data_IF_056450713377
#
_entry.id   IF_056450713377
#
_cell.length_a   1.000
_cell.length_b   1.000
_cell.length_c   1.000
_cell.angle_alpha   90.00
_cell.angle_beta   90.00
_cell.angle_gamma   90.00
#
_symmetry.space_group_name_H-M   'P 1'
#
loop_
_entity.id
_entity.type
_entity.pdbx_description
1 polymer ?
#
# COMPACT_ATOMS: atom_id res chain seq x y z
N UNK A 1 -31.46 -28.89 -20.39
CA UNK A 1 -30.51 -28.95 -21.71
C UNK A 1 -29.11 -29.45 -21.70
N UNK A 2 -28.52 -29.03 -20.16
CA UNK A 2 -27.15 -29.18 -20.33
C UNK A 2 -26.60 -30.92 -20.17
N UNK A 3 -27.77 -31.68 -19.55
CA UNK A 3 -27.14 -32.95 -19.20
C UNK A 3 -27.18 -33.97 -20.72
N UNK A 4 -27.59 -33.72 -21.36
CA UNK A 4 -28.04 -34.41 -22.64
C UNK A 4 -26.57 -33.95 -23.82
N UNK A 5 -26.50 -32.94 -23.94
CA UNK A 5 -25.25 -32.17 -24.60
C UNK A 5 -23.95 -32.90 -24.17
N UNK A 6 -24.33 -33.03 -22.77
CA UNK A 6 -22.95 -33.37 -21.86
C UNK A 6 -22.58 -35.15 -22.31
N UNK A 7 -23.62 -35.57 -22.19
CA UNK A 7 -23.66 -37.08 -22.76
C UNK A 7 -22.88 -37.76 -23.91
N UNK A 8 -23.26 -36.60 -25.21
CA UNK A 8 -23.44 -37.12 -26.18
C UNK A 8 -21.77 -36.73 -26.87
N UNK A 9 -21.04 -35.45 -26.53
CA UNK A 9 -19.64 -35.21 -26.41
C UNK A 9 -19.06 -35.71 -25.78
N UNK A 10 -19.05 -36.82 -24.83
CA UNK A 10 -18.51 -37.90 -24.12
C UNK A 10 -18.39 -39.52 -25.23
N UNK A 11 -19.63 -39.02 -25.66
CA UNK A 11 -20.20 -40.48 -26.90
C UNK A 11 -18.84 -40.44 -28.16
N UNK A 12 -19.57 -39.18 -28.45
CA UNK A 12 -18.20 -38.90 -29.47
C UNK A 12 -16.85 -38.86 -28.89
N UNK A 13 -16.39 -38.48 -28.52
CA UNK A 13 -14.94 -38.29 -27.55
C UNK A 13 -14.58 -39.67 -27.53
N UNK A 14 -15.40 -40.71 -26.74
CA UNK A 14 -14.85 -42.07 -26.63
C UNK A 14 -15.01 -42.79 -28.06
N UNK A 15 -15.43 -42.64 -28.76
CA UNK A 15 -15.34 -43.03 -30.23
C UNK A 15 -14.21 -42.68 -31.27
N UNK A 16 -13.83 -40.99 -31.02
CA UNK A 16 -12.58 -40.90 -31.40
C UNK A 16 -11.37 -41.52 -30.74
N UNK A 17 -11.20 -41.70 -29.49
CA UNK A 17 -10.45 -42.14 -28.78
C UNK A 17 -10.14 -44.06 -29.46
N UNK A 18 -11.15 -44.60 -29.67
CA UNK A 18 -11.24 -45.60 -30.73
C UNK A 18 -11.04 -45.73 -31.80
N UNK A 19 -10.91 -44.70 -32.45
CA UNK A 19 -10.52 -44.69 -34.00
C UNK A 19 -9.25 -44.24 -33.75
N UNK A 20 -8.89 -43.89 -33.01
CA UNK A 20 -7.24 -43.05 -32.66
C UNK A 20 -6.30 -44.33 -32.46
N UNK A 21 -7.18 -45.50 -31.54
CA UNK A 21 -6.46 -46.27 -31.06
C UNK A 21 -6.15 -47.12 -32.28
N UNK A 22 -6.88 -47.30 -33.20
CA UNK A 22 -6.87 -48.09 -33.96
C UNK A 22 -5.85 -47.90 -35.23
N UNK A 23 -5.95 -46.52 -35.47
CA UNK A 23 -4.81 -45.77 -36.37
C UNK A 23 -3.41 -46.14 -35.48
N UNK A 24 -3.00 -46.03 -34.82
CA UNK A 24 -2.23 -46.19 -34.16
C UNK A 24 -1.45 -47.99 -34.17
N UNK A 25 -2.49 -48.67 -33.72
CA UNK A 25 -2.32 -50.11 -34.04
C UNK A 25 -2.02 -50.28 -35.00
N UNK A 26 -2.16 -49.61 -36.05
CA UNK A 26 -2.28 -50.32 -37.62
C UNK A 26 -3.37 -51.83 -38.06
N UNK A 27 -4.28 -50.89 -37.29
CA UNK A 27 -5.39 -52.64 -37.51
C UNK A 27 -6.61 -52.32 -38.75
N UNK A 28 -6.36 -51.06 -38.96
CA UNK A 28 -7.54 -50.51 -40.14
C UNK A 28 -6.75 -49.48 -41.01
N UNK A 29 -7.46 -49.09 -42.61
CA UNK A 29 -7.17 -47.37 -43.40
C UNK A 29 -7.87 -46.97 -42.37
N UNK A 30 -7.74 -46.03 -41.07
CA UNK A 30 -8.76 -45.66 -40.73
C UNK A 30 -8.18 -44.01 -40.69
N UNK A 31 -8.53 -43.05 -41.57
CA UNK A 31 -8.47 -41.78 -41.54
C UNK A 31 -8.77 -40.85 -40.60
N UNK A 32 -8.28 -40.23 -39.76
CA UNK A 32 -9.05 -38.99 -39.07
C UNK A 32 -8.91 -37.80 -39.65
N UNK A 33 -9.91 -37.28 -39.27
CA UNK A 33 -9.84 -35.53 -39.72
C UNK A 33 -8.61 -34.90 -38.89
N UNK A 34 -8.63 -33.97 -39.76
CA UNK A 34 -7.55 -32.62 -38.87
C UNK A 34 -8.23 -32.21 -37.10
N UNK A 35 -9.46 -31.91 -37.62
CA UNK A 35 -10.32 -31.20 -36.05
C UNK A 35 -10.23 -32.58 -34.97
N UNK A 36 -10.15 -34.02 -35.41
CA UNK A 36 -10.18 -34.93 -34.50
C UNK A 36 -9.14 -34.99 -33.59
N UNK A 37 -7.95 -34.80 -34.61
CA UNK A 37 -6.97 -35.02 -33.92
C UNK A 37 -6.63 -33.71 -33.10
N UNK A 38 -7.00 -32.62 -32.97
CA UNK A 38 -7.04 -31.35 -32.09
C UNK A 38 -7.61 -31.53 -31.08
N UNK A 39 -9.06 -32.57 -31.41
CA UNK A 39 -9.94 -32.65 -30.14
C UNK A 39 -9.43 -33.63 -29.12
N UNK A 40 -8.67 -34.35 -29.93
CA UNK A 40 -7.67 -36.05 -29.26
C UNK A 40 -6.57 -35.27 -28.51
N UNK A 41 -5.66 -34.15 -29.10
CA UNK A 41 -4.41 -33.34 -28.53
C UNK A 41 -5.05 -32.80 -27.57
N UNK A 42 -6.29 -31.80 -27.17
CA UNK A 42 -6.81 -31.03 -26.06
C UNK A 42 -7.29 -32.17 -25.10
N UNK A 43 -8.15 -33.01 -25.13
CA UNK A 43 -8.24 -33.93 -24.21
C UNK A 43 -7.72 -35.24 -23.20
N UNK A 44 -6.33 -34.90 -24.14
CA UNK A 44 -4.54 -35.74 -23.40
C UNK A 44 -4.46 -34.49 -22.82
N UNK A 45 -4.18 -33.39 -23.01
CA UNK A 45 -3.89 -32.34 -22.78
C UNK A 45 -4.59 -31.51 -21.31
N UNK A 46 -5.90 -31.68 -21.51
CA UNK A 46 -6.80 -31.24 -19.92
C UNK A 46 -6.53 -32.28 -19.15
N UNK A 47 -5.73 -34.02 -19.14
CA UNK A 47 -5.75 -35.11 -18.23
C UNK A 47 -4.54 -35.00 -17.96
N UNK A 48 -3.68 -34.02 -18.48
CA UNK A 48 -2.10 -33.84 -17.96
C UNK A 48 -1.04 -34.58 -18.13
N UNK A 49 -2.24 -35.62 -19.42
CA UNK A 49 -1.48 -36.54 -20.09
C UNK A 49 -0.86 -36.69 -21.29
N UNK A 50 0.70 -35.42 -21.17
CA UNK A 50 1.54 -34.91 -21.85
C UNK A 50 1.79 -35.85 -23.38
N UNK A 51 2.52 -37.08 -22.20
CA UNK A 51 3.03 -37.90 -23.74
C UNK A 51 2.11 -38.01 -24.79
N UNK A 52 0.90 -38.67 -24.02
CA UNK A 52 -0.17 -39.17 -25.04
C UNK A 52 -0.91 -38.18 -26.01
N UNK A 53 -0.94 -36.76 -25.88
CA UNK A 53 -1.01 -35.51 -26.46
C UNK A 53 0.03 -35.18 -27.26
N UNK A 54 1.16 -35.42 -26.82
CA UNK A 54 2.30 -35.02 -27.73
C UNK A 54 2.22 -36.65 -29.37
N UNK A 55 1.88 -37.88 -29.09
CA UNK A 55 2.00 -38.47 -30.19
C UNK A 55 0.86 -38.64 -30.83
N UNK A 56 -0.22 -37.92 -30.58
CA UNK A 56 -1.52 -37.55 -31.15
C UNK A 56 -0.93 -36.30 -32.20
N UNK A 57 -0.03 -35.31 -32.03
CA UNK A 57 -0.18 -34.21 -32.30
C UNK A 57 0.80 -34.31 -33.57
N UNK A 58 2.14 -35.64 -33.12
CA UNK A 58 2.79 -36.12 -34.32
C UNK A 58 2.02 -37.10 -35.47
N UNK A 59 1.24 -37.61 -34.63
CA UNK A 59 0.61 -38.68 -36.00
C UNK A 59 -0.30 -37.81 -36.84
N UNK A 60 -0.70 -36.72 -35.99
CA UNK A 60 -1.85 -35.87 -36.58
C UNK A 60 -1.07 -34.64 -37.74
N UNK A 61 0.31 -34.18 -37.47
CA UNK A 61 1.44 -33.79 -38.17
C UNK A 61 1.92 -34.76 -39.77
N UNK A 62 1.88 -36.18 -39.16
CA UNK A 62 2.23 -37.24 -40.63
C UNK A 62 1.23 -37.13 -40.89
N UNK A 63 -0.32 -37.28 -40.97
CA UNK A 63 -1.39 -36.88 -41.69
C UNK A 63 -1.42 -35.88 -42.37
N UNK A 64 -1.05 -34.87 -41.91
CA UNK A 64 -1.45 -33.05 -42.39
C UNK A 64 -0.25 -32.41 -41.98
N UNK A 65 0.49 -32.78 -42.94
CA UNK A 65 2.25 -32.02 -42.68
C UNK A 65 2.02 -30.38 -43.00
N UNK A 66 0.83 -29.85 -43.97
CA UNK A 66 0.91 -28.49 -43.49
C UNK A 66 -0.19 -27.48 -42.61
N UNK A 67 -1.07 -28.12 -41.61
CA UNK A 67 -1.77 -27.95 -40.73
C UNK A 67 -0.80 -26.96 -39.73
N UNK A 68 -0.95 -25.64 -39.40
CA UNK A 68 -0.15 -24.82 -38.33
C UNK A 68 -0.85 -25.01 -37.57
N UNK A 69 -2.47 -25.71 -37.71
CA UNK A 69 -3.51 -25.49 -36.03
C UNK A 69 -2.21 -26.69 -35.54
N UNK A 70 -2.11 -27.72 -35.85
CA UNK A 70 -1.57 -28.92 -34.96
C UNK A 70 -0.01 -29.07 -35.05
N UNK A 71 0.60 -27.98 -35.56
CA UNK A 71 2.12 -27.71 -35.33
C UNK A 71 1.70 -26.87 -34.09
N UNK A 72 1.21 -25.61 -34.10
CA UNK A 72 0.90 -24.78 -32.78
C UNK A 72 0.37 -25.81 -31.71
N UNK A 73 -0.33 -26.36 -31.35
CA UNK A 73 -0.90 -27.24 -30.58
C UNK A 73 0.56 -28.36 -29.88
N UNK A 74 1.58 -28.67 -31.22
CA UNK A 74 2.26 -29.57 -30.57
C UNK A 74 3.59 -28.28 -29.83
N UNK A 75 3.43 -27.23 -30.27
CA UNK A 75 4.59 -26.62 -29.75
C UNK A 75 4.14 -26.11 -28.30
N UNK A 76 3.00 -25.83 -27.54
CA UNK A 76 2.37 -25.53 -26.25
C UNK A 76 2.63 -27.19 -26.07
N UNK A 77 2.63 -28.07 -26.07
CA UNK A 77 2.93 -29.72 -25.50
C UNK A 77 4.59 -29.41 -25.25
N UNK A 78 5.42 -29.16 -26.27
CA UNK A 78 6.52 -28.33 -26.01
C UNK A 78 7.26 -27.90 -24.76
N UNK A 79 6.42 -26.55 -24.96
CA UNK A 79 6.72 -25.51 -24.03
C UNK A 79 6.66 -26.01 -22.66
N UNK A 80 5.56 -26.74 -22.30
CA UNK A 80 5.05 -27.46 -21.19
C UNK A 80 6.07 -28.13 -20.42
N UNK A 81 6.59 -28.53 -21.91
CA UNK A 81 7.99 -30.25 -21.20
C UNK A 81 8.93 -29.76 -20.93
N UNK A 82 8.99 -27.84 -21.67
CA UNK A 82 10.07 -26.91 -21.59
C UNK A 82 11.42 -27.06 -22.61
N UNK A 83 11.01 -27.72 -23.78
CA UNK A 83 11.83 -27.97 -24.81
C UNK A 83 11.76 -26.91 -25.36
N UNK A 84 11.64 -25.44 -25.13
CA UNK A 84 11.67 -23.98 -25.91
C UNK A 84 12.15 -23.91 -27.15
N UNK A 85 13.53 -24.64 -27.61
CA UNK A 85 14.00 -24.84 -28.78
C UNK A 85 12.98 -25.24 -29.89
N UNK A 86 12.89 -26.69 -29.48
CA UNK A 86 12.03 -27.45 -30.34
C UNK A 86 10.78 -26.67 -30.54
N UNK A 87 10.21 -26.32 -29.36
CA UNK A 87 8.66 -25.12 -30.03
C UNK A 87 8.92 -24.28 -31.02
N UNK A 88 10.08 -23.29 -30.76
CA UNK A 88 10.25 -22.65 -31.91
C UNK A 88 10.51 -22.85 -33.03
N UNK A 89 11.22 -23.82 -33.62
CA UNK A 89 11.33 -24.88 -34.81
C UNK A 89 10.06 -25.05 -35.29
N UNK A 90 8.98 -25.42 -34.51
CA UNK A 90 8.12 -26.11 -34.65
C UNK A 90 6.82 -24.92 -35.68
N UNK A 91 7.02 -23.37 -34.34
CA UNK A 91 6.55 -22.69 -34.85
C UNK A 91 6.90 -22.02 -35.55
N UNK A 92 8.21 -21.64 -36.23
CA UNK A 92 8.73 -21.02 -37.05
C UNK A 92 8.62 -21.98 -38.32
N UNK A 93 7.94 -23.18 -38.82
CA UNK A 93 7.24 -23.86 -39.65
C UNK A 93 5.54 -23.64 -39.64
N UNK A 94 5.22 -23.60 -38.68
CA UNK A 94 3.85 -23.17 -38.92
C UNK A 94 3.39 -22.08 -39.68
N UNK A 95 4.24 -20.68 -38.95
CA UNK A 95 3.91 -19.22 -39.71
C UNK A 95 4.00 -19.15 -41.26
N UNK A 96 4.98 -20.57 -41.63
CA UNK A 96 4.82 -20.42 -43.03
C UNK A 96 3.79 -20.86 -44.15
N UNK A 97 3.33 -21.69 -42.95
CA UNK A 97 1.42 -22.13 -43.97
C UNK A 97 0.87 -21.12 -43.40
N UNK A 98 0.35 -20.55 -42.25
CA UNK A 98 -0.55 -20.08 -41.94
C UNK A 98 0.29 -18.85 -40.50
N UNK A 99 0.60 -17.09 -41.17
CA UNK A 99 0.68 -16.48 -39.94
C UNK A 99 -0.60 -15.41 -39.53
N UNK A 100 -1.34 -15.83 -39.81
CA UNK A 100 -3.01 -15.26 -39.14
C UNK A 100 -3.29 -16.01 -37.89
N UNK A 101 -2.83 -16.80 -36.86
CA UNK A 101 -3.40 -17.25 -35.70
C UNK A 101 -2.36 -16.65 -34.66
N UNK A 102 -3.27 -15.90 -33.86
CA UNK A 102 -2.52 -14.99 -32.71
C UNK A 102 -1.72 -15.72 -31.66
N UNK A 103 -2.29 -17.20 -31.46
CA UNK A 103 -1.57 -17.89 -30.61
C UNK A 103 -0.11 -18.41 -30.96
N UNK A 104 0.28 -18.47 -32.58
CA UNK A 104 1.75 -18.44 -32.74
C UNK A 104 2.33 -17.61 -31.98
N UNK A 105 2.14 -15.94 -32.12
CA UNK A 105 3.12 -14.89 -31.87
C UNK A 105 2.95 -15.39 -30.08
N UNK A 106 1.83 -15.20 -29.43
CA UNK A 106 1.98 -15.72 -28.11
C UNK A 106 2.92 -16.85 -27.53
N UNK A 107 2.83 -17.86 -28.27
CA UNK A 107 3.88 -19.43 -27.96
C UNK A 107 5.03 -19.12 -27.90
N UNK A 108 5.66 -18.08 -28.95
CA UNK A 108 6.74 -17.87 -29.36
C UNK A 108 7.64 -16.46 -28.14
N UNK A 109 6.21 -15.61 -27.32
CA UNK A 109 7.04 -14.86 -26.98
C UNK A 109 7.16 -15.56 -25.65
N UNK A 110 6.43 -16.89 -25.27
CA UNK A 110 6.65 -17.65 -24.10
C UNK A 110 7.39 -18.43 -24.25
N UNK A 111 8.21 -18.78 -25.17
CA UNK A 111 9.28 -19.53 -25.55
C UNK A 111 10.72 -18.66 -25.64
N UNK A 112 10.42 -17.29 -26.05
CA UNK A 112 11.75 -16.50 -25.95
C UNK A 112 11.85 -15.81 -24.28
N UNK A 113 10.47 -15.73 -23.51
CA UNK A 113 11.04 -15.40 -22.36
C UNK A 113 11.72 -16.33 -21.61
N UNK A 114 10.81 -18.01 -21.43
CA UNK A 114 11.80 -18.71 -20.95
C UNK A 114 13.11 -19.08 -21.70
N UNK A 115 13.88 -18.41 -22.34
CA UNK A 115 15.13 -18.33 -22.83
C UNK A 115 15.52 -17.20 -22.42
N UNK A 116 15.13 -15.98 -21.46
CA UNK A 116 15.94 -15.07 -21.03
C UNK A 116 16.02 -14.39 -22.41
N UNK A 117 15.00 -13.85 -23.51
CA UNK A 117 15.53 -13.24 -24.97
C UNK A 117 14.11 -12.40 -24.61
N UNK A 118 14.13 -11.75 -23.67
CA UNK A 118 13.22 -10.38 -23.85
C UNK A 118 13.41 -9.64 -25.07
N UNK A 119 14.19 -9.28 -25.53
CA UNK A 119 14.36 -7.99 -26.43
C UNK A 119 13.89 -8.39 -28.09
N UNK A 120 13.42 -10.19 -27.74
CA UNK A 120 13.10 -11.04 -29.65
C UNK A 120 11.78 -11.14 -28.98
N UNK A 121 11.00 -11.30 -27.61
CA UNK A 121 9.70 -10.86 -27.37
C UNK A 121 8.98 -10.04 -27.63
N UNK A 122 9.77 -9.17 -27.42
CA UNK A 122 9.12 -7.25 -27.70
C UNK A 122 9.35 -7.22 -29.15
N UNK A 123 10.17 -7.54 -29.89
CA UNK A 123 10.44 -7.25 -31.29
C UNK A 123 9.64 -7.95 -31.92
N UNK A 124 9.21 -9.30 -31.44
CA UNK A 124 7.87 -10.51 -32.24
C UNK A 124 6.14 -9.55 -31.84
N UNK A 125 6.15 -8.96 -30.72
CA UNK A 125 4.63 -8.42 -30.51
C UNK A 125 4.64 -7.41 -30.58
N UNK A 126 5.70 -6.18 -30.95
CA UNK A 126 5.41 -4.88 -31.33
C UNK A 126 5.42 -5.26 -33.06
N UNK A 127 6.05 -6.01 -34.09
CA UNK A 127 5.34 -6.57 -35.30
C UNK A 127 4.44 -7.23 -35.30
N UNK A 128 3.61 -8.15 -34.83
CA UNK A 128 2.73 -8.59 -34.81
C UNK A 128 1.32 -7.58 -34.45
N UNK A 129 1.38 -7.01 -33.36
CA UNK A 129 0.38 -5.32 -33.36
C UNK A 129 0.63 -4.37 -34.28
N UNK A 130 1.52 -5.00 -35.39
CA UNK A 130 0.95 -3.89 -37.30
C UNK A 130 0.47 -5.15 -37.79
N UNK A 131 0.13 -6.18 -37.74
CA UNK A 131 -0.61 -7.20 -38.53
C UNK A 131 -2.29 -7.53 -38.31
N UNK A 132 -2.04 -7.29 -36.76
CA UNK A 132 -3.77 -7.48 -36.16
C UNK A 132 -4.44 -6.24 -35.87
N UNK A 133 -5.83 -6.59 -35.79
CA UNK A 133 -6.74 -5.25 -35.08
C UNK A 133 -7.99 -6.16 -34.45
N UNK A 134 -8.08 -4.79 -33.32
CA UNK A 134 -9.77 -5.34 -32.86
C UNK A 134 -9.08 -6.53 -32.11
N UNK A 135 -9.63 -7.23 -31.27
CA UNK A 135 -9.32 -7.79 -30.11
C UNK A 135 -8.33 -8.75 -30.33
N UNK A 136 -7.81 -9.46 -31.23
CA UNK A 136 -6.94 -10.08 -31.28
C UNK A 136 -5.29 -8.92 -31.26
N UNK A 137 -5.73 -7.89 -31.68
CA UNK A 137 -4.40 -6.88 -31.62
C UNK A 137 -4.78 -6.42 -29.89
N UNK A 138 -6.06 -6.40 -29.30
CA UNK A 138 -5.74 -5.82 -27.35
C UNK A 138 -5.35 -6.93 -27.12
N UNK A 139 -5.54 -8.44 -26.98
CA UNK A 139 -4.72 -9.60 -26.71
C UNK A 139 -3.39 -9.65 -26.82
N UNK A 140 -2.94 -9.03 -28.11
CA UNK A 140 -1.35 -9.16 -28.09
C UNK A 140 -1.01 -7.39 -27.42
N UNK A 141 -1.55 -6.46 -27.06
CA UNK A 141 -1.41 -5.62 -25.84
C UNK A 141 -1.03 -5.74 -24.89
N UNK A 142 -2.11 -6.66 -24.22
CA UNK A 142 -2.15 -7.16 -22.70
C UNK A 142 -0.74 -8.03 -22.35
N UNK A 143 -0.53 -9.35 -23.87
CA UNK A 143 0.85 -9.63 -23.71
C UNK A 143 2.05 -9.17 -23.38
N UNK A 144 1.81 -8.25 -24.38
CA UNK A 144 3.07 -7.06 -24.51
C UNK A 144 3.34 -6.32 -22.99
N UNK A 145 2.14 -5.81 -22.42
CA UNK A 145 2.23 -5.42 -20.92
C UNK A 145 2.64 -5.94 -19.81
N UNK A 146 2.42 -7.72 -20.18
CA UNK A 146 3.00 -8.69 -18.78
C UNK A 146 4.28 -9.10 -19.06
N UNK A 147 4.91 -8.83 -20.76
CA UNK A 147 6.05 -8.56 -20.41
C UNK A 147 7.12 -7.29 -20.49
N UNK A 148 6.38 -6.62 -19.75
CA UNK A 148 6.91 -5.13 -19.94
C UNK A 148 6.72 -5.13 -18.01
N UNK A 149 5.80 -6.14 -17.84
CA UNK A 149 5.55 -5.77 -16.03
C UNK A 149 6.89 -6.95 -15.47
N UNK A 150 6.69 -8.00 -16.03
CA UNK A 150 8.11 -8.96 -15.67
C UNK A 150 9.34 -8.45 -15.34
N UNK A 151 9.48 -7.81 -16.52
CA UNK A 151 10.77 -6.38 -16.72
C UNK A 151 10.77 -5.30 -16.11
N UNK A 152 9.92 -4.98 -15.30
CA UNK A 152 10.06 -3.86 -14.39
C UNK A 152 9.62 -2.53 -15.45
N UNK A 153 9.30 -2.50 -16.69
CA UNK A 153 9.44 -1.21 -17.68
C UNK A 153 7.87 -0.77 -17.38
N UNK A 154 7.57 -0.10 -16.22
CA UNK A 154 6.38 -0.28 -15.80
C UNK A 154 5.73 1.32 -16.58
N UNK A 155 6.54 2.46 -17.34
CA UNK A 155 5.84 2.69 -18.08
C UNK A 155 5.61 2.29 -19.56
N UNK A 156 5.71 1.38 -19.74
CA UNK A 156 5.11 1.08 -21.43
C UNK A 156 4.00 0.34 -21.12
N UNK A 157 4.09 -0.36 -19.52
CA UNK A 157 2.85 -0.66 -19.24
C UNK A 157 1.67 -0.56 -19.24
N UNK A 158 1.39 0.86 -19.00
CA UNK A 158 0.51 1.88 -18.92
C UNK A 158 0.45 2.35 -20.20
N UNK A 159 1.60 2.50 -21.37
CA UNK A 159 1.36 2.78 -22.18
C UNK A 159 0.84 1.79 -23.16
N UNK A 160 0.89 0.45 -22.72
CA UNK A 160 0.44 -0.61 -23.59
C UNK A 160 -1.31 -0.69 -23.18
N UNK A 161 -1.55 -0.83 -22.11
CA UNK A 161 -3.17 -0.34 -21.26
C UNK A 161 -3.72 0.85 -22.03
N UNK A 162 -3.02 1.88 -22.13
CA UNK A 162 -3.92 3.31 -22.73
C UNK A 162 -4.32 2.57 -24.09
N UNK A 163 -3.11 2.12 -25.13
CA UNK A 163 -3.29 1.40 -26.35
C UNK A 163 -4.77 1.10 -26.07
N UNK A 164 -4.97 -0.03 -25.55
CA UNK A 164 -5.99 -1.09 -25.32
C UNK A 164 -7.28 -0.05 -25.29
N UNK A 165 -7.13 0.72 -24.08
CA UNK A 165 -8.72 1.89 -23.91
C UNK A 165 -8.69 3.00 -25.34
N UNK A 166 -7.62 3.22 -25.90
CA UNK A 166 -7.62 3.84 -27.17
C UNK A 166 -8.28 2.84 -28.59
N UNK A 167 -8.52 2.02 -28.37
CA UNK A 167 -9.45 0.79 -29.00
C UNK A 167 -10.39 0.51 -29.06
N UNK A 168 -10.74 -0.23 -27.26
CA UNK A 168 -11.95 -0.59 -26.58
C UNK A 168 -11.89 0.32 -25.37
N UNK A 169 -12.38 1.62 -25.45
CA UNK A 169 -12.87 2.62 -24.07
C UNK A 169 -13.29 1.63 -22.98
N UNK A 170 -14.19 0.59 -23.10
CA UNK A 170 -14.89 0.15 -22.27
C UNK A 170 -14.45 -1.21 -22.11
N UNK A 171 -13.47 -1.42 -22.40
CA UNK A 171 -12.25 -2.63 -21.69
C UNK A 171 -12.24 -2.48 -20.34
N UNK A 172 -12.90 -3.61 -19.39
CA UNK A 172 -13.15 -3.81 -18.15
C UNK A 172 -11.99 -3.62 -17.22
N UNK A 173 -10.88 -4.53 -17.85
CA UNK A 173 -9.34 -5.60 -17.75
C UNK A 173 -8.98 -4.34 -18.03
N UNK A 174 -8.48 -3.63 -18.85
CA UNK A 174 -7.48 -2.64 -19.03
C UNK A 174 -7.64 -1.22 -18.15
N UNK A 175 -9.46 -0.83 -17.86
CA UNK A 175 -9.67 -0.12 -17.05
C UNK A 175 -9.65 -0.64 -15.43
N UNK A 176 -9.46 -1.65 -15.15
CA UNK A 176 -9.17 -2.03 -14.02
C UNK A 176 -7.74 -2.44 -13.57
N UNK A 177 -7.01 -2.26 -14.59
CA UNK A 177 -4.76 -2.54 -14.33
C UNK A 177 -4.52 -1.38 -14.65
N UNK A 178 -5.10 -0.43 -15.08
CA UNK A 178 -4.43 1.05 -15.47
C UNK A 178 -4.65 1.57 -14.06
N UNK A 179 -5.63 1.54 -13.63
CA UNK A 179 -5.39 2.40 -12.02
C UNK A 179 -4.48 2.30 -11.43
N UNK A 180 -3.88 1.05 -10.99
CA UNK A 180 -2.78 0.73 -10.14
C UNK A 180 -1.36 0.87 -10.76
N UNK A 181 -1.56 0.84 -12.88
CA UNK A 181 -0.53 1.81 -12.70
C UNK A 181 -0.41 3.16 -13.42
N UNK A 182 -1.32 3.93 -13.02
CA UNK A 182 -1.53 5.38 -13.21
C UNK A 182 -0.90 5.80 -11.59
N UNK A 183 -1.02 4.72 -10.47
CA UNK A 183 -0.49 5.50 -9.15
C UNK A 183 1.10 5.34 -9.21
N UNK A 184 1.29 3.80 -9.61
CA UNK A 184 2.89 3.58 -10.10
C UNK A 184 3.81 4.63 -10.03
N UNK A 185 3.14 4.51 -11.87
CA UNK A 185 4.17 5.67 -12.78
C UNK A 185 3.68 6.79 -12.25
N UNK A 186 2.95 7.32 -11.76
CA UNK A 186 2.49 8.93 -11.20
C UNK A 186 2.41 9.69 -12.47
N UNK A 187 1.66 8.85 -13.50
CA UNK A 187 0.74 9.40 -15.08
C UNK A 187 -0.40 9.87 -14.56
N UNK A 188 -0.64 11.05 -13.66
CA UNK A 188 -1.80 10.84 -13.13
C UNK A 188 -2.88 12.17 -13.62
N UNK A 189 -1.97 12.89 -14.62
CA UNK A 189 -2.59 13.85 -15.88
C UNK A 189 -2.54 13.37 -16.84
N UNK A 190 -1.82 12.30 -17.75
CA UNK A 190 -2.73 11.48 -18.77
C UNK A 190 -3.87 10.86 -18.68
N UNK A 191 -3.69 10.11 -17.31
CA UNK A 191 -5.03 9.00 -17.03
C UNK A 191 -6.09 10.43 -16.64
N UNK A 192 -6.26 11.33 -16.20
CA UNK A 192 -7.42 12.42 -16.26
C UNK A 192 -7.61 12.29 -17.32
N UNK A 193 -6.79 12.43 -18.58
CA UNK A 193 -7.47 12.82 -19.90
C UNK A 193 -7.94 12.18 -20.62
N UNK A 194 -7.50 10.45 -20.62
CA UNK A 194 -7.91 9.16 -20.80
C UNK A 194 -9.26 8.94 -20.20
N UNK A 195 -9.23 9.07 -19.28
CA UNK A 195 -10.86 8.85 -18.55
C UNK A 195 -11.98 9.66 -18.99
N UNK A 196 -11.13 11.21 -18.60
CA UNK A 196 -12.04 12.50 -19.17
C UNK A 196 -12.77 11.69 -20.38
N UNK A 197 -12.08 11.48 -21.62
CA UNK A 197 -13.11 10.55 -22.77
C UNK A 197 -13.32 9.95 -22.83
N UNK A 198 -12.75 8.68 -21.86
CA UNK A 198 -14.20 7.84 -21.78
C UNK A 198 -15.33 7.85 -21.80
N UNK A 199 -14.81 8.78 -20.44
CA UNK A 199 -16.45 9.46 -19.63
C UNK A 199 -17.32 9.47 -20.73
N UNK A 200 -16.96 10.91 -21.82
CA UNK A 200 -17.26 11.74 -22.54
C UNK A 200 -18.84 10.53 -23.34
N UNK A 201 -18.06 9.31 -23.68
CA UNK A 201 -18.54 8.48 -24.52
C UNK A 201 -19.45 7.32 -23.47
N UNK A 202 -18.91 7.10 -22.75
CA UNK A 202 -19.66 5.90 -21.57
C UNK A 202 -19.77 6.56 -20.43
N UNK A 203 -20.70 7.80 -20.39
CA UNK A 203 -21.00 8.00 -18.99
C UNK A 203 -21.16 7.30 -17.63
N UNK A 204 -21.77 6.14 -17.73
CA UNK A 204 -22.14 5.10 -17.03
C UNK A 204 -21.46 4.10 -16.88
N UNK A 205 -19.88 3.80 -17.15
CA UNK A 205 -19.07 3.08 -16.58
C UNK A 205 -18.46 3.48 -15.10
N UNK A 206 -18.34 2.92 -14.41
CA UNK A 206 -18.38 2.78 -12.86
C UNK A 206 -16.41 3.16 -12.70
N UNK A 207 -15.83 2.38 -13.55
CA UNK A 207 -14.61 1.90 -13.25
C UNK A 207 -13.70 3.57 -14.12
N UNK A 208 -14.30 4.20 -15.22
CA UNK A 208 -13.79 4.87 -15.47
C UNK A 208 -14.22 6.11 -14.49
N UNK A 209 -14.76 6.77 -14.46
CA UNK A 209 -15.44 7.57 -13.28
C UNK A 209 -14.23 7.05 -11.65
N UNK A 210 -14.27 6.21 -11.41
CA UNK A 210 -13.36 5.82 -10.63
C UNK A 210 -11.65 5.78 -10.61
N UNK A 211 -11.27 5.32 -12.23
CA UNK A 211 -10.11 6.03 -12.12
C UNK A 211 -10.12 7.48 -12.14
N UNK A 212 -10.61 8.23 -12.95
CA UNK A 212 -10.51 9.39 -13.00
C UNK A 212 -10.35 10.31 -11.26
N UNK A 213 -10.86 9.55 -10.52
CA UNK A 213 -10.72 10.43 -9.08
C UNK A 213 -9.70 9.39 -8.51
N UNK A 214 -8.88 8.51 -8.85
CA UNK A 214 -7.75 7.94 -8.46
C UNK A 214 -6.70 8.84 -9.39
N UNK A 215 -7.05 9.31 -10.57
CA UNK A 215 -5.79 9.83 -10.80
C UNK A 215 -5.60 11.76 -10.38
N UNK A 216 -7.37 12.00 -9.39
CA UNK A 216 -7.11 13.41 -9.24
C UNK A 216 -6.81 13.17 -7.86
N UNK A 217 -6.89 11.89 -7.23
CA UNK A 217 -6.33 11.93 -5.50
C UNK A 217 -4.61 12.07 -5.76
N UNK A 218 -4.19 11.52 -6.73
CA UNK A 218 -2.70 11.41 -6.79
C UNK A 218 -2.17 12.60 -7.27
N UNK A 219 -2.89 13.34 -8.01
CA UNK A 219 -2.61 15.03 -7.66
C UNK A 219 -2.91 15.84 -6.39
N UNK A 220 -3.39 15.19 -5.56
CA UNK A 220 -3.99 15.49 -4.47
C UNK A 220 -4.66 16.29 -4.52
N UNK A 221 -5.81 16.24 -5.93
CA UNK A 221 -6.82 17.25 -5.95
C UNK A 221 -8.25 16.62 -5.39
N UNK A 222 -8.16 16.31 -3.86
CA UNK A 222 -9.31 15.52 -3.35
C UNK A 222 -10.72 16.08 -3.44
N UNK A 223 -11.06 16.87 -3.59
CA UNK A 223 -12.39 17.62 -3.69
C UNK A 223 -12.69 16.95 -5.24
N UNK A 224 -12.34 17.35 -6.45
CA UNK A 224 -12.20 16.70 -7.44
C UNK A 224 -12.28 15.11 -7.36
N UNK A 225 -11.22 14.43 -7.00
CA UNK A 225 -11.47 13.00 -6.62
C UNK A 225 -12.80 12.66 -5.88
N UNK A 226 -12.94 13.13 -4.65
CA UNK A 226 -14.86 12.66 -4.14
C UNK A 226 -15.56 13.16 -5.03
N UNK A 227 -15.63 14.25 -5.86
CA UNK A 227 -17.02 13.88 -7.60
C UNK A 227 -16.63 13.40 -8.14
N UNK A 228 -15.47 12.70 -8.53
CA UNK A 228 -15.55 11.56 -9.27
C UNK A 228 -15.99 10.12 -8.59
N UNK A 229 -15.44 9.80 -7.48
CA UNK A 229 -15.91 8.81 -6.81
C UNK A 229 -17.46 9.00 -6.55
N UNK A 230 -17.89 9.76 -6.35
CA UNK A 230 -19.44 10.30 -6.10
C UNK A 230 -20.60 9.79 -7.21
N UNK A 231 -19.48 9.93 -8.71
CA UNK A 231 -19.86 9.44 -10.11
C UNK A 231 -20.06 8.36 -9.87
N UNK A 232 -19.01 7.36 -9.53
CA UNK A 232 -18.50 6.26 -9.53
C UNK A 232 -19.99 5.32 -8.90
N UNK A 233 -20.32 5.63 -7.06
CA UNK A 233 -20.83 5.13 -6.15
C UNK A 233 -22.71 5.14 -6.74
N UNK A 234 -22.56 6.11 -7.75
CA UNK A 234 -24.00 6.68 -7.95
C UNK A 234 -24.29 5.57 -9.45
N UNK A 235 -23.31 5.16 -10.21
CA UNK A 235 -23.94 4.18 -11.03
C UNK A 235 -23.89 2.92 -10.44
N UNK A 236 -22.52 2.04 -9.37
CA UNK A 236 -22.52 1.10 -8.90
C UNK A 236 -22.66 1.51 -7.20
N UNK A 237 -23.89 1.09 -6.62
CA UNK A 237 -23.90 1.64 -4.86
C UNK A 237 -23.08 0.61 -4.34
N UNK A 238 -22.78 -0.37 -4.85
CA UNK A 238 -21.77 -1.87 -3.89
C UNK A 238 -20.11 -1.51 -4.58
N UNK A 239 -20.08 -0.91 -4.97
CA UNK A 239 -18.20 -0.43 -5.50
C UNK A 239 -17.44 0.13 -4.32
N UNK A 240 -17.04 -1.27 -3.52
CA UNK A 240 -16.74 -0.34 -1.84
C UNK A 240 -15.59 0.11 -2.29
N UNK A 241 -14.96 0.15 -3.43
CA UNK A 241 -13.50 0.84 -3.88
C UNK A 241 -13.56 2.20 -3.43
N UNK A 242 -14.54 2.45 -4.43
CA UNK A 242 -14.62 3.98 -4.25
C UNK A 242 -14.81 4.81 -3.50
N UNK A 243 -16.03 3.83 -2.06
CA UNK A 243 -16.18 4.42 -0.87
C UNK A 243 -14.71 4.91 -0.25
N UNK A 244 -13.81 3.42 -0.60
CA UNK A 244 -12.68 3.37 0.31
C UNK A 244 -11.93 4.49 0.49
N UNK A 245 -12.03 5.01 -1.04
CA UNK A 245 -10.75 5.89 -1.49
C UNK A 245 -11.36 7.29 -1.22
N UNK A 246 -12.76 7.66 -1.42
CA UNK A 246 -13.02 8.91 -0.96
C UNK A 246 -13.63 9.04 0.52
N UNK A 247 -13.46 8.03 1.08
CA UNK A 247 -13.37 8.09 2.74
C UNK A 247 -11.91 8.81 3.02
N UNK A 248 -10.71 8.00 2.39
CA UNK A 248 -8.82 8.86 2.55
C UNK A 248 -9.42 10.18 2.02
N UNK A 249 -10.02 10.26 0.63
CA UNK A 249 -9.96 11.90 0.47
C UNK A 249 -10.61 12.77 1.49
N UNK A 250 -11.43 12.32 1.67
CA UNK A 250 -12.16 13.18 2.92
C UNK A 250 -11.21 13.17 4.44
N UNK A 251 -10.79 12.25 4.45
CA UNK A 251 -9.54 12.23 5.68
C UNK A 251 -8.77 13.50 5.06
N UNK A 252 -7.72 13.52 4.11
CA UNK A 252 -6.97 14.24 3.34
C UNK A 252 -7.15 15.71 4.12
N UNK A 253 -8.78 15.90 3.21
CA UNK A 253 -9.37 17.20 3.55
C UNK A 253 -9.69 17.85 5.08
N UNK A 254 -9.68 16.62 6.16
CA UNK A 254 -9.93 16.46 7.74
C UNK A 254 -11.72 16.69 7.28
N UNK A 255 -12.39 16.41 6.45
CA UNK A 255 -13.82 16.23 6.44
C UNK A 255 -14.04 14.63 7.23
N UNK A 256 -14.13 14.93 8.60
CA UNK A 256 -13.91 13.80 9.87
C UNK A 256 -15.09 13.07 9.38
N UNK A 257 -16.50 13.91 9.61
CA UNK A 257 -17.95 13.80 9.41
C UNK A 257 -18.15 12.81 7.99
N UNK A 258 -17.84 13.39 7.12
CA UNK A 258 -18.49 12.62 6.02
C UNK A 258 -17.32 11.47 5.36
N UNK A 259 -16.38 11.83 6.19
CA UNK A 259 -15.10 10.52 6.16
C UNK A 259 -16.04 8.87 6.87
N UNK A 260 -16.41 8.99 8.31
CA UNK A 260 -17.18 8.61 8.81
C UNK A 260 -18.35 8.02 7.88
N UNK A 261 -19.09 8.48 7.68
CA UNK A 261 -20.40 8.22 6.87
C UNK A 261 -20.05 7.22 5.58
N UNK A 262 -18.65 7.75 4.24
CA UNK A 262 -18.29 6.87 3.42
C UNK A 262 -17.98 5.67 4.10
N UNK A 263 -16.92 5.70 4.99
CA UNK A 263 -16.26 4.28 5.60
C UNK A 263 -17.40 3.11 6.44
N UNK A 264 -18.16 3.73 6.79
CA UNK A 264 -19.42 3.04 7.34
C UNK A 264 -20.02 2.08 6.40
N UNK A 265 -20.46 2.59 5.03
CA UNK A 265 -20.66 2.36 4.02
C UNK A 265 -19.93 1.03 3.27
N UNK A 266 -18.36 0.99 3.54
CA UNK A 266 -17.55 0.33 3.24
C UNK A 266 -17.69 -0.96 4.57
N UNK A 267 -18.13 -0.61 5.72
CA UNK A 267 -18.33 -2.10 6.48
C UNK A 267 -19.64 -2.80 6.37
N UNK A 268 -20.46 -1.75 5.50
CA UNK A 268 -21.71 -2.61 5.21
C UNK A 268 -21.89 -3.52 4.08
N UNK A 269 -21.02 -3.42 2.99
CA UNK A 269 -21.04 -3.82 1.58
C UNK A 269 -19.65 -5.11 1.58
N UNK A 270 -18.44 -4.77 1.86
CA UNK A 270 -17.11 -5.66 2.43
C UNK A 270 -16.94 -6.41 4.16
N UNK A 271 -15.99 -7.53 3.71
CA UNK A 271 -15.66 -7.56 5.12
C UNK A 271 -14.93 -6.71 6.03
N UNK A 272 -15.34 -6.96 7.29
CA UNK A 272 -14.89 -6.28 8.41
C UNK A 272 -13.13 -5.98 8.16
N UNK A 273 -12.64 -5.03 8.16
CA UNK A 273 -11.16 -4.97 8.35
C UNK A 273 -10.64 -4.01 9.27
N UNK A 274 -9.52 -4.56 9.76
CA UNK A 274 -9.01 -3.31 10.53
C UNK A 274 -8.54 -2.20 10.49
N UNK A 275 -7.82 -1.93 9.48
CA UNK A 275 -8.00 -0.44 8.90
C UNK A 275 -9.07 0.34 8.64
N UNK A 276 -10.02 -0.32 8.03
CA UNK A 276 -11.39 0.51 8.25
C UNK A 276 -11.66 1.22 9.36
N UNK A 277 -12.28 0.11 10.49
CA UNK A 277 -12.05 0.51 11.72
C UNK A 277 -11.33 1.88 12.60
N UNK A 278 -10.21 1.49 11.95
CA UNK A 278 -8.94 2.03 12.67
C UNK A 278 -9.50 4.03 12.24
N UNK A 279 -9.51 3.60 10.86
CA UNK A 279 -10.08 5.09 10.22
C UNK A 279 -10.79 5.36 10.59
N UNK A 280 -12.34 5.21 11.17
CA UNK A 280 -13.37 5.37 11.58
C UNK A 280 -13.29 6.46 13.16
N UNK A 281 -11.92 5.04 13.54
CA UNK A 281 -11.82 5.56 14.75
C UNK A 281 -10.83 6.49 15.11
N UNK A 282 -10.15 7.02 14.14
CA UNK A 282 -9.43 8.28 13.89
C UNK A 282 -10.22 9.46 13.35
N UNK A 283 -10.57 8.92 13.09
CA UNK A 283 -12.04 10.43 12.43
C UNK A 283 -12.83 10.71 14.28
N UNK A 284 -13.59 9.73 14.81
CA UNK A 284 -13.76 9.90 16.12
C UNK A 284 -12.98 10.87 17.25
N UNK A 285 -11.95 10.32 17.48
CA UNK A 285 -10.82 10.79 18.06
C UNK A 285 -10.66 12.41 17.44
N UNK A 286 -10.57 12.53 16.20
CA UNK A 286 -10.06 14.30 15.60
C UNK A 286 -11.24 15.21 16.12
N UNK A 287 -12.71 14.51 15.95
CA UNK A 287 -13.77 14.93 16.64
C UNK A 287 -14.31 15.42 18.20
N UNK A 288 -13.13 14.69 18.84
CA UNK A 288 -13.39 14.34 20.39
C UNK A 288 -14.34 13.57 20.55
N UNK A 289 -14.83 12.60 19.74
CA UNK A 289 -15.89 11.95 20.24
C UNK A 289 -14.78 10.48 20.99
N UNK A 290 -14.83 10.63 21.87
CA UNK A 290 -13.26 9.02 22.30
C UNK A 290 -13.91 8.32 22.60
N UNK A 291 -15.40 7.57 23.11
CA UNK A 291 -15.89 6.89 22.99
C UNK A 291 -16.10 6.14 22.08
N UNK A 292 -16.83 6.75 21.14
CA UNK A 292 -16.71 5.89 19.67
C UNK A 292 -15.40 5.83 18.83
N UNK A 293 -14.07 6.43 18.83
CA UNK A 293 -12.73 6.53 18.63
C UNK A 293 -12.52 4.82 19.52
N UNK A 294 -12.92 4.93 20.76
CA UNK A 294 -12.06 3.74 21.51
C UNK A 294 -12.90 2.32 21.04
N UNK A 295 -14.41 2.66 20.82
CA UNK A 295 -14.59 1.15 20.25
C UNK A 295 -14.60 0.71 18.83
N UNK A 296 -14.35 1.66 18.07
CA UNK A 296 -13.63 1.39 16.92
C UNK A 296 -12.49 1.13 16.55
N UNK A 297 -11.48 1.41 17.69
CA UNK A 297 -10.03 1.24 17.50
C UNK A 297 -9.98 -0.56 18.08
N UNK A 298 -11.36 -1.03 19.29
CA UNK A 298 -11.32 -1.87 20.06
C UNK A 298 -11.88 -3.07 19.22
N UNK A 299 -12.14 -2.76 17.98
CA UNK A 299 -12.88 -3.35 16.62
C UNK A 299 -11.66 -3.94 16.05
N UNK A 300 -11.11 -2.82 15.27
CA UNK A 300 -9.63 -2.97 14.88
C UNK A 300 -8.82 -3.85 16.10
N UNK A 301 -8.63 -3.81 16.78
CA UNK A 301 -7.63 -4.47 17.66
C UNK A 301 -7.94 -5.96 17.95
N UNK A 302 -9.50 -6.64 17.55
CA UNK A 302 -9.86 -7.82 17.85
C UNK A 302 -10.07 -8.27 16.18
N UNK A 303 -9.47 -7.68 15.11
CA UNK A 303 -9.11 -8.24 13.64
C UNK A 303 -7.42 -8.76 13.51
N UNK A 304 -6.68 -7.30 14.33
CA UNK A 304 -5.41 -7.56 14.28
C UNK A 304 -4.85 -7.39 15.52
N UNK A 305 -4.63 -7.97 16.97
CA UNK A 305 -4.68 -8.34 18.03
C UNK A 305 -3.07 -8.01 18.38
N UNK A 306 -1.97 -8.01 17.36
CA UNK A 306 -0.89 -7.87 16.91
C UNK A 306 -0.66 -6.22 16.63
N UNK A 307 -0.97 -5.50 16.48
CA UNK A 307 -1.11 -4.37 16.16
C UNK A 307 -1.12 -2.94 17.37
N UNK A 308 0.22 -3.16 17.99
CA UNK A 308 0.34 -2.37 19.44
C UNK A 308 0.02 -0.48 18.97
N UNK A 309 -0.05 -0.30 17.73
CA UNK A 309 -0.50 0.81 17.83
C UNK A 309 -1.81 1.22 17.65
N UNK A 310 -2.76 0.44 17.87
CA UNK A 310 -4.20 0.53 17.92
C UNK A 310 -4.55 0.67 19.29
N UNK A 311 -3.93 0.07 20.46
CA UNK A 311 -3.91 0.36 21.60
C UNK A 311 -3.09 1.54 22.22
N UNK A 312 -1.98 2.18 21.55
CA UNK A 312 -1.80 3.30 22.25
C UNK A 312 -2.31 4.24 21.31
N UNK A 313 -3.55 4.12 20.32
CA UNK A 313 -4.43 5.05 19.87
C UNK A 313 -5.56 5.18 20.97
N UNK A 314 -5.90 4.02 21.45
CA UNK A 314 -6.67 3.91 22.75
C UNK A 314 -6.73 5.05 24.10
N UNK A 315 -5.18 4.54 23.92
CA UNK A 315 -4.45 5.59 25.23
C UNK A 315 -4.37 6.69 25.22
N UNK A 316 -4.19 7.21 24.08
CA UNK A 316 -4.26 8.77 23.80
C UNK A 316 -5.76 9.48 23.69
N UNK A 317 -7.05 8.54 23.58
CA UNK A 317 -8.50 8.82 23.74
C UNK A 317 -8.39 8.87 25.39
N UNK A 318 -7.92 8.33 26.17
CA UNK A 318 -7.91 8.06 27.53
C UNK A 318 -7.11 9.33 27.94
N UNK A 319 -5.76 9.44 27.35
CA UNK A 319 -5.25 10.63 28.40
C UNK A 319 -5.87 12.04 27.71
N UNK A 320 -6.56 11.86 26.62
CA UNK A 320 -7.41 13.56 26.19
C UNK A 320 -8.20 14.18 27.08
N UNK A 321 -8.86 12.60 27.65
CA UNK A 321 -9.82 12.73 28.92
C UNK A 321 -9.77 12.76 30.61
N UNK A 322 -8.19 12.59 30.44
CA UNK A 322 -6.96 12.73 31.59
C UNK A 322 -7.68 11.43 32.68
N UNK A 323 -7.91 10.42 31.70
CA UNK A 323 -8.40 9.08 32.58
C UNK A 323 -6.83 8.02 32.30
N UNK A 324 -5.99 8.70 33.47
CA UNK A 324 -4.86 8.23 32.89
C UNK A 324 -3.98 6.56 33.56
N UNK A 325 -4.83 6.29 34.62
CA UNK A 325 -4.71 4.78 35.19
C UNK A 325 -5.63 4.13 33.72
N UNK A 326 -6.57 4.46 32.90
CA UNK A 326 -6.99 3.30 31.78
C UNK A 326 -5.83 3.56 30.50
N UNK A 327 -5.16 4.98 30.52
CA UNK A 327 -4.20 4.87 29.81
C UNK A 327 -3.07 4.17 30.13
N UNK A 328 -2.69 3.98 31.04
CA UNK A 328 -1.57 2.87 31.29
C UNK A 328 -1.71 1.88 30.98
N UNK A 329 -3.23 1.46 31.38
CA UNK A 329 -3.48 -0.30 31.38
C UNK A 329 -3.54 -0.23 29.58
N UNK A 330 -3.56 0.51 28.35
CA UNK A 330 -3.89 0.44 26.97
C UNK A 330 -2.44 0.42 26.70
N UNK A 331 -1.68 1.54 27.46
CA UNK A 331 -0.13 1.56 26.67
C UNK A 331 0.91 0.33 27.46
N UNK A 332 0.19 -0.49 28.05
CA UNK A 332 0.92 -1.32 28.86
C UNK A 332 0.50 -2.88 27.93
N UNK A 333 -0.71 -2.48 27.11
CA UNK A 333 -0.71 -3.50 26.43
C UNK A 333 -0.13 -3.31 24.67
N UNK A 334 -0.22 -2.15 24.80
CA UNK A 334 0.89 -1.73 23.55
C UNK A 334 2.27 -2.29 23.60
N UNK A 335 2.87 -2.12 25.08
CA UNK A 335 4.30 -2.10 25.06
C UNK A 335 4.42 -3.95 25.27
N UNK A 336 3.56 -4.63 25.78
CA UNK A 336 3.78 -5.92 25.65
C UNK A 336 3.36 -6.44 24.01
N UNK A 337 3.40 -5.84 23.36
CA UNK A 337 3.78 -5.85 21.91
C UNK A 337 5.09 -5.73 21.38
N UNK A 338 5.96 -4.41 21.97
CA UNK A 338 6.09 -3.39 20.80
C UNK A 338 6.78 -2.94 22.40
N UNK A 339 8.27 -3.19 23.00
CA UNK A 339 9.07 -2.93 24.28
C UNK A 339 9.28 -1.43 24.40
N UNK A 340 10.11 -1.13 23.10
CA UNK A 340 11.00 -0.27 23.06
C UNK A 340 10.68 1.20 22.33
N UNK A 341 9.17 1.49 21.93
CA UNK A 341 9.17 2.64 21.49
C UNK A 341 8.70 3.68 22.07
N UNK A 342 9.45 4.66 21.80
CA UNK A 342 10.11 6.04 22.39
C UNK A 342 8.51 6.93 22.65
N UNK A 343 7.76 6.65 21.69
CA UNK A 343 6.25 6.98 21.99
C UNK A 343 5.39 6.68 22.77
N UNK A 344 5.21 5.54 22.70
CA UNK A 344 4.51 4.32 24.21
C UNK A 344 4.99 5.24 25.61
N UNK A 345 6.36 5.06 25.55
CA UNK A 345 7.20 5.53 26.81
C UNK A 345 7.31 6.87 27.08
N UNK A 346 7.25 7.71 26.41
CA UNK A 346 7.08 9.06 26.36
C UNK A 346 5.30 9.47 27.02
N UNK A 347 4.14 8.82 26.58
CA UNK A 347 3.01 8.80 27.09
C UNK A 347 3.06 8.22 28.15
N UNK A 348 3.63 7.11 28.56
CA UNK A 348 3.86 5.99 29.78
C UNK A 348 4.37 7.07 30.91
N UNK A 349 5.14 7.84 30.30
CA UNK A 349 5.51 8.66 31.35
C UNK A 349 4.85 9.99 31.88
N UNK A 350 4.43 10.66 30.88
CA UNK A 350 3.41 11.37 30.89
C UNK A 350 2.15 10.62 32.26
N UNK A 351 1.84 10.00 31.47
CA UNK A 351 0.43 9.41 32.84
C UNK A 351 0.91 9.05 33.84
N UNK A 352 2.09 8.46 34.15
CA UNK A 352 2.72 8.25 35.24
C UNK A 352 3.15 9.48 36.18
N UNK A 353 3.65 10.36 35.69
CA UNK A 353 3.98 11.66 36.05
C UNK A 353 2.74 12.56 36.43
N UNK A 354 1.73 12.24 35.96
CA UNK A 354 0.00 12.81 36.24
C UNK A 354 -0.62 11.96 37.70
N UNK A 355 -0.21 10.87 37.58
CA UNK A 355 -0.65 9.99 38.69
C UNK A 355 0.43 10.19 39.95
N UNK A 356 1.39 10.77 40.10
CA UNK A 356 2.24 10.95 41.01
C UNK A 356 3.39 9.65 41.25
N UNK A 357 3.42 9.07 40.10
CA UNK A 357 4.32 7.73 40.00
C UNK A 357 5.78 8.35 39.64
N UNK A 358 6.27 9.38 40.27
CA UNK A 358 7.41 9.83 39.53
C UNK A 358 8.71 8.89 39.26
N UNK A 359 9.14 8.07 40.53
CA UNK A 359 10.19 6.47 40.03
C UNK A 359 9.62 5.89 38.68
N UNK A 360 8.62 5.35 38.52
CA UNK A 360 8.02 4.86 36.93
C UNK A 360 8.22 5.81 36.30
N UNK A 361 7.52 7.30 36.01
CA UNK A 361 7.35 8.23 34.89
C UNK A 361 9.21 8.58 34.86
N UNK A 362 10.15 8.58 35.75
CA UNK A 362 11.90 8.90 35.34
C UNK A 362 12.37 7.50 34.52
N UNK A 363 11.61 6.78 34.63
CA UNK A 363 12.10 5.08 33.90
C UNK A 363 11.95 4.91 32.71
N UNK A 364 10.61 5.73 32.43
CA UNK A 364 9.95 5.39 31.03
C UNK A 364 10.79 6.73 30.09
N UNK A 365 10.96 7.58 31.10
CA UNK A 365 11.62 8.88 29.74
C UNK A 365 13.40 8.60 29.86
N UNK A 366 13.30 7.93 30.99
CA UNK A 366 15.28 7.29 30.73
C UNK A 366 14.96 6.39 29.73
N UNK A 367 14.24 5.42 29.38
CA UNK A 367 14.14 4.62 27.92
C UNK A 367 14.12 5.59 26.74
N UNK A 368 13.09 6.39 26.51
CA UNK A 368 13.03 7.56 25.55
C UNK A 368 14.57 7.98 25.07
N UNK A 369 15.48 8.88 26.29
CA UNK A 369 16.74 9.29 26.24
C UNK A 369 17.65 8.48 25.94
N UNK A 370 17.51 7.32 26.46
CA UNK A 370 18.50 6.06 25.82
C UNK A 370 18.07 5.91 24.55
N UNK A 371 17.25 5.39 24.21
CA UNK A 371 16.85 4.97 22.84
C UNK A 371 17.32 5.84 21.98
N UNK A 372 17.14 7.34 21.61
CA UNK A 372 17.09 8.40 21.18
C UNK A 372 17.40 9.72 21.88
N UNK A 373 18.87 9.44 21.96
CA UNK A 373 19.87 10.41 22.47
C UNK A 373 19.57 11.73 22.35
N UNK A 374 19.45 12.06 20.88
CA UNK A 374 18.86 13.70 20.72
C UNK A 374 17.63 13.79 20.47
N UNK A 375 16.46 13.11 21.21
CA UNK A 375 15.51 13.73 21.66
C UNK A 375 15.15 14.94 22.55
N UNK A 376 14.72 16.17 22.12
CA UNK A 376 14.72 17.09 23.15
C UNK A 376 13.25 16.81 23.61
N UNK A 377 12.07 16.48 23.61
CA UNK A 377 10.93 15.83 23.92
C UNK A 377 11.27 15.13 25.52
N UNK A 378 12.49 13.83 24.99
CA UNK A 378 12.33 12.94 26.12
C UNK A 378 13.21 13.97 26.84
N UNK A 379 14.00 14.12 26.77
CA UNK A 379 15.23 14.52 27.94
C UNK A 379 14.38 16.01 28.44
N UNK A 380 13.41 17.20 27.79
CA UNK A 380 12.68 18.02 28.46
C UNK A 380 11.61 17.00 28.85
N UNK A 381 11.03 16.27 29.23
CA UNK A 381 10.21 15.37 29.73
C UNK A 381 10.77 14.78 31.40
N UNK A 382 12.21 14.58 30.86
CA UNK A 382 13.00 13.65 32.05
C UNK A 382 13.03 14.52 32.94
N UNK A 383 13.73 15.77 32.72
CA UNK A 383 14.34 17.31 33.85
C UNK A 383 13.01 17.53 34.20
N UNK A 384 11.72 17.54 33.38
CA UNK A 384 10.78 18.19 33.98
C UNK A 384 9.92 17.37 35.08
N UNK A 385 10.00 16.07 35.18
CA UNK A 385 9.58 14.69 35.83
C UNK A 385 10.21 14.70 36.77
N UNK A 386 11.96 14.82 37.11
CA UNK A 386 12.85 15.12 38.22
C UNK A 386 12.68 16.19 38.49
N UNK A 387 12.33 17.50 38.30
CA UNK A 387 12.05 18.16 39.10
C UNK A 387 10.72 18.52 40.05
N UNK A 388 9.75 18.14 39.13
CA UNK A 388 8.71 18.07 39.78
C UNK A 388 8.27 17.23 40.77
N UNK A 389 9.32 15.85 40.86
CA UNK A 389 9.91 14.97 42.23
C UNK A 389 10.53 15.71 43.37
N UNK A 390 11.31 16.63 43.05
CA UNK A 390 11.81 17.21 43.77
C UNK A 390 13.54 16.70 43.88
N UNK A 391 13.98 15.93 42.45
CA UNK A 391 15.13 15.45 42.39
C UNK A 391 16.52 16.69 41.81
N UNK A 392 16.35 17.81 42.40
CA UNK A 392 16.82 18.94 41.41
C UNK A 392 18.24 18.81 41.39
N UNK A 393 18.99 18.06 41.57
CA UNK A 393 20.61 17.84 41.12
C UNK A 393 20.65 16.50 40.19
N UNK A 394 19.57 15.76 40.12
CA UNK A 394 19.73 14.79 39.31
C UNK A 394 18.95 15.67 37.84
N UNK A 395 17.90 16.49 37.89
CA UNK A 395 17.84 17.41 36.85
C UNK A 395 18.79 18.43 36.21
N UNK A 396 19.56 18.87 37.40
CA UNK A 396 20.84 19.65 36.83
C UNK A 396 21.52 19.05 36.09
N UNK A 397 21.81 17.46 36.49
CA UNK A 397 23.21 16.52 36.00
C UNK A 397 22.21 16.51 34.49
N UNK A 398 21.32 15.91 34.51
CA UNK A 398 20.66 15.67 33.48
C UNK A 398 20.01 16.67 32.30
N UNK A 399 20.08 17.96 32.80
CA UNK A 399 20.31 18.98 31.98
C UNK A 399 21.26 19.44 31.13
N UNK A 400 22.71 19.06 32.40
CA UNK A 400 23.98 19.62 31.67
C UNK A 400 24.29 18.09 30.55
N UNK A 401 23.86 16.67 30.83
CA UNK A 401 23.53 15.64 29.83
C UNK A 401 22.89 16.08 28.35
N UNK A 402 22.02 16.75 28.49
CA UNK A 402 21.11 17.26 27.71
C UNK A 402 21.99 17.84 26.73
N UNK A 403 22.35 19.30 27.36
CA UNK A 403 23.10 19.55 26.40
C UNK A 403 24.31 19.66 25.73
N UNK A 404 25.15 18.62 26.15
CA UNK A 404 26.02 18.01 25.59
C UNK A 404 25.53 17.17 24.12
N UNK A 405 24.26 16.61 24.25
CA UNK A 405 23.85 15.83 23.35
C UNK A 405 23.04 16.02 22.24
N UNK A 406 22.23 17.34 22.58
CA UNK A 406 21.14 18.27 21.69
C UNK A 406 22.10 19.33 21.34
N UNK A 407 23.32 19.59 21.29
CA UNK A 407 24.34 20.62 20.69
C UNK A 407 24.05 21.95 21.17
N UNK A 408 23.68 22.00 22.41
CA UNK A 408 23.54 23.45 23.27
C UNK A 408 22.09 23.29 23.05
N UNK A 409 20.91 22.88 23.05
CA UNK A 409 19.99 24.15 23.01
C UNK A 409 19.34 24.66 24.19
N UNK A 410 18.78 25.31 23.93
CA UNK A 410 18.52 26.95 24.80
C UNK A 410 17.57 26.45 25.85
N UNK A 411 16.92 25.66 25.67
CA UNK A 411 15.83 25.26 26.67
C UNK A 411 16.68 24.27 27.89
N UNK A 412 17.68 23.94 27.39
CA UNK A 412 18.19 23.11 28.74
C UNK A 412 18.97 23.51 29.55
N UNK A 413 19.77 25.20 29.33
CA UNK A 413 20.22 26.39 29.72
C UNK A 413 19.09 26.58 30.36
N UNK A 414 17.95 26.77 30.25
CA UNK A 414 16.81 27.20 31.55
C UNK A 414 16.58 26.31 32.57
N UNK A 415 16.42 25.12 31.45
CA UNK A 415 16.28 24.13 33.08
C UNK A 415 17.23 23.64 33.73
N UNK A 416 18.57 23.69 33.82
CA UNK A 416 20.05 23.98 34.53
C UNK A 416 19.77 25.16 35.41
N UNK A 417 19.60 26.23 34.96
CA UNK A 417 19.06 27.32 35.56
C UNK A 417 18.15 27.59 36.31
N UNK A 418 16.71 26.75 36.68
CA UNK A 418 15.66 26.31 36.79
C UNK A 418 15.98 25.44 38.27
N UNK A 419 17.02 24.17 37.94
CA UNK A 419 17.30 23.17 38.91
C UNK A 419 18.63 23.57 40.00
N UNK A 420 19.13 25.21 38.95
CA UNK A 420 20.55 25.35 40.40
C UNK A 420 19.68 26.98 40.99
N UNK A 421 18.87 27.39 40.50
CA UNK A 421 17.68 28.15 42.12
C UNK A 421 17.27 27.03 42.87
N UNK A 422 16.79 26.29 42.56
CA UNK A 422 15.93 25.39 43.55
C UNK A 422 17.14 24.35 44.24
N UNK A 423 18.51 24.43 44.34
CA UNK A 423 19.16 24.12 45.06
C UNK A 423 20.31 25.47 45.36
N UNK A 424 19.76 26.70 45.56
CA UNK A 424 19.92 27.49 46.31
C UNK A 424 21.54 28.23 46.07
N UNK A 425 21.65 27.65 44.69
CA UNK A 425 23.07 28.24 44.03
C UNK A 425 22.62 29.27 42.92
N UNK A 426 22.54 30.98 43.47
CA UNK A 426 21.79 31.46 42.95
C UNK A 426 22.54 32.34 41.53
N UNK A 427 23.74 32.67 42.33
CA UNK A 427 24.79 33.13 41.32
C UNK A 427 25.08 32.33 40.17
N UNK A 428 25.53 30.88 40.19
CA UNK A 428 25.28 30.09 38.96
C UNK A 428 23.62 30.26 38.17
N UNK A 429 22.64 30.22 38.99
CA UNK A 429 21.74 29.83 38.20
C UNK A 429 21.17 31.58 37.29
N UNK A 430 21.90 32.82 37.61
CA UNK A 430 21.70 33.96 37.15
C UNK A 430 22.18 33.58 36.02
N UNK A 431 23.76 33.30 36.63
CA UNK A 431 24.83 33.57 35.07
C UNK A 431 23.92 32.55 33.74
N UNK A 432 23.30 31.47 33.94
CA UNK A 432 22.75 30.46 33.89
C UNK A 432 21.59 31.01 32.50
N UNK A 433 20.89 32.04 33.44
CA UNK A 433 19.55 32.82 33.08
C UNK A 433 20.19 33.68 32.02
N UNK A 434 21.09 34.47 32.46
CA UNK A 434 21.55 35.48 31.22
C UNK A 434 21.84 34.81 30.13
N UNK A 435 22.64 33.73 30.16
CA UNK A 435 23.18 33.36 28.95
C UNK A 435 22.09 32.40 27.73
N UNK A 436 21.15 32.02 28.87
CA UNK A 436 19.85 31.86 28.08
C UNK A 436 18.83 32.83 27.58
N UNK A 437 18.35 33.82 27.98
CA UNK A 437 17.79 34.99 27.49
C UNK A 437 18.89 35.60 26.55
N UNK A 438 19.92 35.37 26.07
CA UNK A 438 20.72 36.55 25.33
C UNK A 438 20.25 35.33 24.07
N UNK A 439 20.26 33.72 23.95
CA UNK A 439 20.25 33.21 22.97
C UNK A 439 18.79 32.83 22.78
N UNK A 440 18.36 32.55 23.21
CA UNK A 440 16.40 32.57 22.54
C UNK A 440 15.75 32.97 24.05
N UNK A 441 15.20 34.59 23.95
CA UNK A 441 14.02 34.95 25.27
C UNK A 441 12.69 34.18 24.90
N UNK A 442 12.66 33.55 23.63
CA UNK A 442 10.97 33.14 23.65
C UNK A 442 10.97 31.87 24.22
N UNK A 443 11.78 31.08 24.78
CA UNK A 443 11.75 30.22 25.50
C UNK A 443 11.64 30.55 27.71
N UNK A 444 11.57 31.46 27.38
CA UNK A 444 11.29 32.34 29.07
C UNK A 444 10.52 31.63 29.85
N UNK A 445 9.12 31.37 28.93
CA UNK A 445 8.23 30.74 29.57
C UNK A 445 7.80 29.33 30.00
N UNK A 446 8.92 28.48 29.10
CA UNK A 446 9.03 27.00 29.72
C UNK A 446 9.94 27.34 30.99
N UNK A 447 10.72 28.27 31.15
CA UNK A 447 11.57 28.01 32.71
C UNK A 447 10.57 28.71 33.67
N UNK A 448 9.56 29.43 33.47
CA UNK A 448 8.84 30.19 34.40
C UNK A 448 7.77 28.92 34.96
N UNK A 449 6.88 28.34 33.62
CA UNK A 449 6.25 27.41 33.89
C UNK A 449 7.31 26.30 34.80
N UNK A 450 7.99 25.53 34.81
CA UNK A 450 9.31 24.88 35.40
C UNK A 450 8.97 24.78 36.83
N UNK A 451 9.41 26.31 37.30
CA UNK A 451 9.09 26.40 38.62
C UNK A 451 9.15 28.50 38.90
N UNK A 452 7.61 28.33 38.78
CA UNK A 452 6.51 29.21 39.12
C UNK A 452 6.94 30.42 40.05
N UNK A 453 7.58 29.85 41.33
CA UNK A 453 7.96 30.70 42.51
C UNK A 453 9.38 31.26 42.47
N UNK A 454 10.00 30.64 40.92
CA UNK A 454 11.01 31.59 41.05
C UNK A 454 10.83 33.14 40.49
N UNK A 455 9.56 33.86 40.22
CA UNK A 455 9.22 35.43 39.82
C UNK A 455 8.84 35.97 41.02
N UNK A 456 9.34 35.40 42.42
CA UNK A 456 9.23 35.34 43.73
C UNK A 456 10.97 36.02 44.30
N UNK A 457 11.78 35.65 43.56
CA UNK A 457 13.43 36.51 43.46
C UNK A 457 13.13 37.92 42.87
N UNK A 458 13.51 38.74 43.60
CA UNK A 458 13.95 40.08 43.03
C UNK A 458 14.78 39.98 41.78
N UNK A 459 15.51 39.43 42.33
CA UNK A 459 17.65 39.14 41.29
C UNK A 459 16.87 38.46 40.04
N UNK A 460 16.15 37.42 39.75
CA UNK A 460 15.15 37.00 39.06
C UNK A 460 14.92 38.13 37.70
N UNK A 461 13.59 38.78 38.76
CA UNK A 461 13.08 39.75 38.43
C UNK A 461 13.99 40.98 37.57
N UNK A 462 14.88 40.98 37.99
CA UNK A 462 15.67 42.46 37.70
C UNK A 462 16.25 41.90 36.46
N UNK A 463 16.29 40.66 36.78
CA UNK A 463 17.63 39.91 35.90
C UNK A 463 16.78 40.10 33.85
N UNK A 464 15.24 39.65 33.95
CA UNK A 464 14.51 39.72 32.87
C UNK A 464 14.08 40.94 32.33
N UNK A 465 14.46 41.79 33.63
CA UNK A 465 13.63 43.13 33.18
C UNK A 465 15.02 43.99 32.83
N UNK A 466 16.06 43.72 32.84
CA UNK A 466 17.19 44.37 32.03
C UNK A 466 17.15 43.57 30.91
N UNK A 467 17.43 42.90 30.52
CA UNK A 467 17.23 42.07 29.45
C UNK A 467 16.38 42.82 28.20
N UNK A 468 14.83 42.64 29.05
CA UNK A 468 14.02 43.45 28.10
C UNK A 468 13.93 44.92 27.78
N UNK A 469 14.97 46.04 28.76
CA UNK A 469 14.88 46.95 28.28
C UNK A 469 16.53 47.53 27.00
N UNK A 470 17.24 46.12 27.13
CA UNK A 470 18.30 46.19 26.17
C UNK A 470 17.67 46.18 24.67
N UNK A 471 16.43 45.20 24.39
CA UNK A 471 16.01 45.18 23.58
C UNK A 471 15.06 46.02 22.72
N UNK A 472 15.22 47.00 23.60
CA UNK A 472 13.77 48.21 23.39
C UNK A 472 14.91 49.49 22.83
N UNK A 473 15.91 49.46 23.10
CA UNK A 473 16.88 50.15 22.80
C UNK A 473 17.82 50.13 21.50
#
# INVERSE_FOLDING_TARGET
MGEHSYREDREEMRELLRQYGNLKSGKQHTFLEEEAFERIIDYYDEKDEIQQAMEAAELGIEQFPFSSVLMIKKADLLLATRKYWEALDILEKAELYDSSDINLFILKTDAYLALDQQPKAVELLEAALLQFEGEERIELLFELADVYDDYEEFDKVFDCLKLILEEDQNNEEALYKICFWTDFTGRNEESIRLHLQIIEEYPYNELAWFNLGAAYQGLKLYEKAIDAYLYAVTIDEKFDYAYRNMGDAYLRLRKFKDAIEVLEKVLELSRPEDVIYEAIGHCYHKIGNFAQARFNYRKASHLNPDDSKLYYKMALTYINEEQWESAVRQLESAMRIHKMLPEYNLAMGECKMQLQQYKEAIQSFGNVVRSRPKSVAGWEALIRCLFKAGFYDEAMEQSVSALKVTEGKTLFIYYLSASLFALKKTKEAILQLEKALQLSPRQLKKFIDLNPAILQSQQVVDTIARFKKTKKS
#
